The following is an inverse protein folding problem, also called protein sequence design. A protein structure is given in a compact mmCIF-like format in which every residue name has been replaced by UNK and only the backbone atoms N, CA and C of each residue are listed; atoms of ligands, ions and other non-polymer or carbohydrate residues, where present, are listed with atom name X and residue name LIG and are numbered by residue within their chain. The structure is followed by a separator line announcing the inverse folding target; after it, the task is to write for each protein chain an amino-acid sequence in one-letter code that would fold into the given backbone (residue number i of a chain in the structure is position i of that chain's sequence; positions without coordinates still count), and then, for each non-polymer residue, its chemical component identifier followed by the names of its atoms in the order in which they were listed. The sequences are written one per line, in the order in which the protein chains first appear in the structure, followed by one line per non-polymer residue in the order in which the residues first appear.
data_IF_704207649286
#
_entry.id   IF_704207649286
#
_cell.length_a   1.000
_cell.length_b   1.000
_cell.length_c   1.000
_cell.angle_alpha   90.00
_cell.angle_beta   90.00
_cell.angle_gamma   90.00
#
_symmetry.space_group_name_H-M   'P 1'
#
loop_
_entity.id
_entity.type
_entity.pdbx_description
1 polymer ?
#
# COMPACT_ATOMS: atom_id res chain seq x y z
N UNK A 1 0.09 9.18 4.09
CA UNK A 1 1.24 10.07 3.16
C UNK A 1 1.09 10.22 1.93
N UNK A 2 0.32 11.46 1.36
CA UNK A 2 -0.10 11.74 0.33
C UNK A 2 1.26 11.42 -0.97
N UNK A 3 2.03 11.52 -0.60
CA UNK A 3 3.61 11.49 -1.95
C UNK A 3 4.20 10.07 -2.15
N UNK A 4 3.85 9.54 -0.81
CA UNK A 4 4.01 8.08 -1.05
C UNK A 4 3.35 7.26 -2.08
N UNK A 5 2.02 7.59 -2.08
CA UNK A 5 1.18 6.97 -2.75
C UNK A 5 1.16 7.40 -4.24
N UNK A 6 1.28 8.42 -4.45
CA UNK A 6 1.69 9.18 -5.38
C UNK A 6 3.01 8.36 -6.24
N UNK A 7 4.36 8.46 -5.75
CA UNK A 7 5.29 7.80 -5.90
C UNK A 7 5.22 6.40 -6.15
N UNK A 8 4.62 5.51 -5.68
CA UNK A 8 4.44 4.46 -5.84
C UNK A 8 3.33 4.31 -7.01
N UNK A 9 2.56 4.87 -6.95
CA UNK A 9 1.54 4.85 -8.09
C UNK A 9 1.78 4.71 -9.15
N UNK A 10 3.00 5.67 -9.77
CA UNK A 10 3.80 6.35 -10.95
C UNK A 10 5.24 4.90 -11.21
N UNK A 11 5.76 4.57 -10.21
CA UNK A 11 6.45 3.20 -10.30
C UNK A 11 5.92 2.03 -10.85
N UNK A 12 4.38 1.65 -10.37
CA UNK A 12 3.41 0.41 -10.72
C UNK A 12 3.27 1.23 -12.04
N UNK A 13 3.43 2.20 -12.59
CA UNK A 13 2.67 2.12 -14.21
C UNK A 13 3.60 1.72 -14.98
N UNK A 14 5.05 2.48 -14.30
CA UNK A 14 6.15 2.04 -15.18
C UNK A 14 6.76 0.59 -15.47
N UNK A 15 6.24 0.23 -14.33
CA UNK A 15 6.33 -1.42 -13.81
C UNK A 15 6.10 -2.60 -15.05
N UNK A 16 4.38 -2.05 -14.58
CA UNK A 16 3.26 -2.69 -15.95
C UNK A 16 3.77 -2.73 -17.13
N UNK A 17 4.48 -1.34 -17.79
CA UNK A 17 4.96 -1.42 -19.02
C UNK A 17 6.16 -2.40 -19.28
N UNK A 18 7.32 -2.01 -18.37
CA UNK A 18 8.46 -3.12 -18.34
C UNK A 18 8.03 -4.73 -18.63
N UNK A 19 6.62 -5.09 -17.80
CA UNK A 19 6.13 -6.73 -17.58
C UNK A 19 5.80 -6.88 -18.84
N UNK A 20 5.19 -5.71 -19.42
CA UNK A 20 3.88 -6.03 -20.69
C UNK A 20 5.59 -6.37 -22.30
N UNK A 21 6.17 -5.42 -21.98
CA UNK A 21 7.81 -5.90 -22.73
C UNK A 21 7.68 -7.35 -23.28
N UNK A 22 7.93 -7.45 -21.55
CA UNK A 22 9.04 -8.97 -21.14
C UNK A 22 8.17 -10.04 -21.85
N UNK A 23 6.75 -9.93 -21.78
CA UNK A 23 5.64 -10.63 -21.54
C UNK A 23 5.50 -11.20 -23.20
N UNK A 24 5.79 -9.87 -23.81
CA UNK A 24 5.88 -9.71 -25.38
C UNK A 24 6.76 -10.22 -25.73
N UNK A 25 7.96 -9.94 -25.70
CA UNK A 25 9.15 -10.73 -26.25
C UNK A 25 9.17 -12.55 -25.73
N UNK A 26 8.23 -12.85 -24.74
CA UNK A 26 8.48 -14.08 -24.46
C UNK A 26 7.33 -14.92 -24.98
N UNK A 27 5.85 -14.41 -25.56
CA UNK A 27 5.51 -14.98 -25.85
C UNK A 27 5.58 -15.12 -27.98
N UNK A 28 6.45 -14.09 -28.11
CA UNK A 28 7.27 -14.19 -29.32
C UNK A 28 7.90 -15.10 -29.59
N UNK A 29 9.13 -15.34 -28.94
CA UNK A 29 9.88 -16.49 -28.77
C UNK A 29 9.27 -17.97 -28.40
N UNK A 30 8.11 -18.06 -27.52
CA UNK A 30 7.07 -19.34 -27.76
C UNK A 30 6.61 -19.91 -29.40
N UNK A 31 5.99 -18.41 -29.92
CA UNK A 31 5.64 -18.94 -31.40
C UNK A 31 6.90 -19.24 -32.11
N UNK A 32 7.70 -18.60 -32.33
CA UNK A 32 9.18 -19.26 -33.09
C UNK A 32 9.34 -20.51 -32.65
N UNK A 33 9.38 -20.75 -31.49
CA UNK A 33 9.80 -22.67 -31.00
C UNK A 33 8.75 -23.25 -31.34
N UNK A 34 7.49 -22.88 -31.91
CA UNK A 34 6.43 -24.11 -31.64
C UNK A 34 6.08 -24.58 -31.01
N UNK A 35 6.44 -24.23 -29.64
CA UNK A 35 5.91 -24.56 -28.39
C UNK A 35 4.74 -23.88 -27.95
N UNK A 36 3.35 -25.03 -27.82
CA UNK A 36 2.20 -24.67 -27.32
C UNK A 36 2.17 -23.30 -26.28
N UNK A 37 3.02 -23.17 -25.67
CA UNK A 37 2.28 -22.74 -24.53
C UNK A 37 2.18 -21.22 -24.82
N UNK A 38 1.07 -20.68 -23.45
CA UNK A 38 0.46 -19.54 -23.25
C UNK A 38 1.09 -18.65 -22.99
N UNK A 39 2.09 -18.97 -21.67
CA UNK A 39 2.28 -18.31 -20.95
C UNK A 39 2.87 -16.73 -21.45
N UNK A 40 3.08 -16.54 -22.42
CA UNK A 40 3.27 -15.14 -23.06
C UNK A 40 2.18 -13.90 -22.49
N UNK A 41 0.61 -14.68 -22.62
CA UNK A 41 -0.32 -14.61 -22.51
C UNK A 41 -0.88 -13.67 -21.07
N UNK A 42 0.26 -14.70 -19.88
CA UNK A 42 -0.12 -14.76 -18.45
C UNK A 42 0.39 -13.68 -18.10
N UNK A 43 1.61 -12.78 -18.59
CA UNK A 43 2.22 -11.88 -18.42
C UNK A 43 1.53 -10.29 -18.76
N UNK A 44 1.00 -10.38 -19.96
CA UNK A 44 -0.11 -9.50 -20.30
C UNK A 44 -1.26 -9.34 -19.28
N UNK A 45 -1.80 -10.01 -18.86
CA UNK A 45 -2.66 -10.08 -17.92
C UNK A 45 -2.00 -9.80 -16.55
N UNK A 46 -0.47 -10.06 -16.36
CA UNK A 46 -0.46 -9.56 -15.03
C UNK A 46 0.11 -7.93 -14.93
N UNK A 47 0.06 -7.38 -16.16
CA UNK A 47 0.76 -6.28 -16.73
C UNK A 47 -0.63 -5.44 -16.52
N UNK A 48 -2.13 -5.51 -16.77
CA UNK A 48 -2.99 -5.13 -16.66
C UNK A 48 -3.30 -4.89 -14.86
N UNK A 49 -2.82 -5.65 -14.45
CA UNK A 49 -3.43 -5.45 -12.84
C UNK A 49 -2.38 -5.12 -12.27
N UNK A 50 -1.04 -4.87 -12.77
CA UNK A 50 0.18 -3.73 -12.47
C UNK A 50 -0.21 -2.44 -12.73
N UNK A 51 -0.91 -2.31 -13.72
CA UNK A 51 -1.62 -0.43 -14.55
C UNK A 51 -2.94 -0.16 -13.69
N UNK A 52 -3.71 -1.18 -13.13
CA UNK A 52 -5.17 -1.23 -12.17
C UNK A 52 -4.80 -0.55 -11.25
N UNK A 53 -3.67 -1.06 -10.36
CA UNK A 53 -2.89 -0.83 -8.96
C UNK A 53 -2.22 0.14 -9.14
N UNK A 54 -1.22 0.59 -9.89
CA UNK A 54 -1.05 2.12 -10.50
C UNK A 54 -1.90 2.99 -10.25
N UNK A 55 -3.05 3.13 -11.17
CA UNK A 55 -3.85 3.77 -10.99
C UNK A 55 -4.93 4.38 -10.23
N UNK A 56 -5.21 3.19 -8.85
CA UNK A 56 -5.62 3.48 -7.82
C UNK A 56 -5.13 3.87 -7.22
N UNK A 57 -3.30 4.06 -7.17
CA UNK A 57 -2.59 4.81 -5.96
C UNK A 57 -2.87 6.09 -5.95
N UNK A 58 -3.14 6.56 -7.41
CA UNK A 58 -2.78 7.92 -7.57
C UNK A 58 -4.10 8.47 -7.27
N UNK A 59 -5.28 7.89 -8.00
CA UNK A 59 -6.72 8.10 -7.45
C UNK A 59 -6.95 8.29 -5.55
N UNK A 60 -6.82 7.15 -5.28
CA UNK A 60 -6.78 7.36 -3.62
C UNK A 60 -5.55 8.13 -3.26
N UNK A 61 -4.82 8.69 -3.72
CA UNK A 61 -3.25 9.45 -3.45
C UNK A 61 -4.05 10.69 -2.03
N UNK A 62 -5.28 11.37 -2.31
CA UNK A 62 -5.69 12.31 -1.54
C UNK A 62 -6.12 11.82 -0.34
N UNK A 63 -7.04 10.33 -0.33
CA UNK A 63 -7.63 9.73 1.13
C UNK A 63 -7.06 9.00 1.86
N UNK A 64 -7.29 9.59 3.17
CA UNK A 64 -6.28 8.86 4.38
C UNK A 64 -6.81 7.51 4.66
N UNK A 65 -8.22 7.02 4.02
CA UNK A 65 -8.27 5.34 4.08
C UNK A 65 -7.29 4.68 3.52
N UNK A 66 -7.39 3.17 4.20
CA UNK A 66 -6.81 2.37 3.73
C UNK A 66 -7.29 1.47 2.82
N UNK A 67 -8.10 1.38 2.26
CA UNK A 67 -9.21 1.42 1.08
C UNK A 67 -8.45 1.27 -0.07
N UNK A 68 -7.60 2.24 -0.49
CA UNK A 68 -6.29 2.16 -1.97
C UNK A 68 -5.27 0.79 -1.60
N UNK A 69 -4.90 0.58 -0.30
CA UNK A 69 -4.22 -0.40 -0.29
C UNK A 69 -4.74 -1.95 -0.24
N UNK A 70 -5.72 -1.79 0.44
CA UNK A 70 -6.42 -3.01 0.29
C UNK A 70 -6.85 -3.49 -1.27
N UNK A 71 -7.36 -2.49 -1.55
CA UNK A 71 -7.78 -2.77 -2.99
C UNK A 71 -7.06 -3.97 -4.11
N UNK A 72 -5.55 -2.89 -3.93
CA UNK A 72 -4.50 -2.70 -4.50
C UNK A 72 -3.90 -4.63 -4.15
N UNK A 73 -4.05 -4.94 -2.70
CA UNK A 73 -3.75 -6.24 -2.03
C UNK A 73 -4.60 -6.85 -2.75
N UNK A 74 -5.92 -6.86 -3.04
CA UNK A 74 -7.01 -7.76 -3.63
C UNK A 74 -6.51 -7.33 -5.29
N UNK A 75 -6.39 -7.17 -6.04
CA UNK A 75 -5.80 -6.89 -7.50
C UNK A 75 -4.54 -7.40 -7.83
N UNK A 76 -3.55 -7.22 -6.58
CA UNK A 76 -2.66 -8.19 -7.42
C UNK A 76 -2.42 -9.49 -7.02
N UNK A 77 -3.02 -10.15 -5.91
CA UNK A 77 -3.41 -11.76 -5.46
C UNK A 77 -4.23 -11.98 -5.94
N UNK A 78 -5.26 -12.05 -7.20
CA UNK A 78 -6.12 -11.73 -7.74
C UNK A 78 -5.08 -11.95 -9.56
N UNK A 79 -4.83 -11.38 -10.16
CA UNK A 79 -4.07 -11.10 -11.26
C UNK A 79 -2.90 -12.27 -11.05
N UNK A 80 -2.22 -12.25 -9.78
CA UNK A 80 -1.03 -13.15 -9.30
C UNK A 80 -1.58 -14.38 -9.71
N UNK A 81 -2.73 -14.95 -9.03
CA UNK A 81 -2.90 -16.17 -8.55
C UNK A 81 -3.40 -16.43 -10.22
N UNK A 82 -3.88 -15.56 -11.37
CA UNK A 82 -4.70 -15.91 -12.54
C UNK A 82 -3.28 -16.12 -13.22
N UNK A 83 -2.06 -15.13 -13.32
CA UNK A 83 -1.23 -15.22 -13.66
C UNK A 83 -0.31 -16.70 -14.05
N UNK A 84 -0.32 -17.36 -11.99
CA UNK A 84 0.65 -18.62 -12.35
C UNK A 84 -0.61 -19.53 -12.75
N UNK A 85 -1.80 -19.93 -12.99
CA UNK A 85 -3.24 -20.93 -13.22
C UNK A 85 -2.74 -21.09 -14.88
N UNK A 86 -2.54 -19.75 -15.52
CA UNK A 86 -2.90 -19.54 -17.07
C UNK A 86 -1.56 -20.06 -17.60
N UNK A 87 -0.41 -20.79 -16.91
CA UNK A 87 0.63 -20.95 -17.52
C UNK A 87 1.53 -22.75 -16.96
N UNK A 88 1.03 -23.48 -17.75
CA UNK A 88 1.98 -25.21 -17.43
C UNK A 88 3.43 -24.60 -17.41
N UNK A 89 3.90 -23.75 -18.09
CA UNK A 89 5.15 -23.93 -17.87
C UNK A 89 5.30 -21.69 -17.43
N UNK A 90 5.46 -21.37 -16.24
CA UNK A 90 5.82 -20.52 -15.92
C UNK A 90 6.89 -19.96 -16.18
N UNK A 91 7.64 -18.65 -17.17
CA UNK A 91 8.82 -18.44 -17.24
C UNK A 91 9.43 -17.61 -16.03
N UNK A 92 10.38 -18.16 -15.90
CA UNK A 92 11.64 -17.69 -13.79
C UNK A 92 10.87 -16.23 -13.94
N UNK A 93 10.96 -15.27 -14.97
CA UNK A 93 11.10 -13.99 -15.10
C UNK A 93 9.53 -13.84 -14.75
N UNK A 94 8.83 -14.27 -15.25
CA UNK A 94 7.31 -14.07 -14.63
C UNK A 94 6.14 -14.25 -13.44
N UNK A 95 7.26 -15.52 -12.60
CA UNK A 95 7.42 -15.89 -11.07
C UNK A 95 7.70 -14.51 -10.07
N UNK A 96 8.94 -14.04 -10.88
CA UNK A 96 9.59 -13.34 -9.82
C UNK A 96 8.45 -11.57 -10.19
N UNK A 97 8.28 -11.49 -11.01
CA UNK A 97 6.85 -10.23 -11.27
C UNK A 97 5.83 -10.62 -10.26
N UNK A 98 5.57 -12.14 -10.01
CA UNK A 98 4.13 -12.37 -9.32
C UNK A 98 4.68 -12.21 -7.63
N UNK A 99 5.80 -13.07 -7.99
CA UNK A 99 6.00 -12.69 -5.99
C UNK A 99 6.50 -11.15 -5.51
N UNK A 100 7.01 -10.38 -6.20
CA UNK A 100 7.19 -8.93 -5.79
C UNK A 100 5.59 -8.13 -6.12
N UNK A 101 4.42 -8.86 -6.76
CA UNK A 101 2.92 -8.03 -6.32
C UNK A 101 3.10 -8.54 -5.51
N UNK A 102 2.73 -9.61 -4.91
CA UNK A 102 2.67 -9.97 -3.50
C UNK A 102 3.26 -9.56 -2.42
N UNK A 103 4.66 -9.01 -2.76
CA UNK A 103 5.30 -8.27 -1.42
C UNK A 103 4.93 -7.00 -1.50
N UNK A 104 4.56 -6.41 -2.82
CA UNK A 104 4.35 -5.13 -2.49
C UNK A 104 2.74 -5.19 -2.48
N UNK A 105 1.79 -5.51 -2.52
CA UNK A 105 0.53 -5.42 -2.00
C UNK A 105 0.90 -5.66 -0.65
N UNK A 106 0.73 -6.97 -0.24
CA UNK A 106 0.66 -7.35 1.12
C UNK A 106 1.88 -6.46 2.15
N UNK A 107 2.64 -5.98 1.57
CA UNK A 107 4.01 -5.21 2.16
C UNK A 107 3.24 -3.72 2.66
N UNK A 108 2.83 -3.34 1.59
CA UNK A 108 2.01 -2.30 1.77
C UNK A 108 1.03 -2.05 2.74
N UNK A 109 -0.29 -3.34 2.62
CA UNK A 109 -0.85 -3.30 3.53
C UNK A 109 -0.89 -3.17 4.69
N UNK A 110 0.27 -4.31 5.38
CA UNK A 110 0.98 -3.92 6.55
C UNK A 110 1.67 -3.09 6.97
N UNK A 111 2.41 -2.25 6.25
CA UNK A 111 3.16 -1.44 6.40
C UNK A 111 1.90 0.22 7.30
N UNK A 112 0.94 -0.12 6.17
CA UNK A 112 -0.19 1.07 6.62
C UNK A 112 -1.13 0.55 7.92
N UNK A 113 -1.30 -0.86 7.98
CA UNK A 113 -2.03 -1.26 8.93
C UNK A 113 -1.18 -0.28 10.88
N UNK A 114 -0.08 -1.25 10.34
CA UNK A 114 0.96 -0.55 11.80
C UNK A 114 1.15 0.70 11.65
N UNK A 115 1.22 1.64 10.46
CA UNK A 115 1.27 3.32 11.01
C UNK A 115 0.05 3.65 11.25
N UNK A 116 -1.32 2.82 10.93
CA UNK A 116 -2.05 3.77 11.55
C UNK A 116 -2.92 3.10 12.96
N UNK A 117 -2.19 2.16 13.29
CA UNK A 117 -1.89 1.57 15.13
C UNK A 117 -1.39 2.65 15.69
N UNK A 118 0.02 2.92 15.50
CA UNK A 118 0.78 3.87 16.07
C UNK A 118 0.43 5.58 15.95
N UNK A 119 -0.35 6.14 15.27
CA UNK A 119 -0.90 7.24 14.98
C UNK A 119 -2.43 7.14 16.17
N UNK A 120 -3.19 6.17 15.94
CA UNK A 120 -4.01 6.30 16.95
C UNK A 120 -3.30 5.94 18.58
N UNK A 121 -2.20 5.27 19.13
CA UNK A 121 -1.87 5.19 19.89
C UNK A 121 -1.10 6.20 20.56
N UNK A 122 -0.71 7.32 19.32
CA UNK A 122 -0.26 9.07 20.05
C UNK A 122 -0.83 9.48 20.38
N UNK A 123 -2.07 9.80 19.65
CA UNK A 123 -3.30 10.38 19.54
C UNK A 123 -3.83 10.57 20.92
N UNK A 124 -3.97 8.94 21.37
CA UNK A 124 -4.69 8.75 22.28
C UNK A 124 -4.18 9.39 23.96
N UNK A 125 -2.36 9.36 24.00
CA UNK A 125 -1.64 9.44 24.95
C UNK A 125 -1.30 11.16 24.89
N UNK A 126 -1.55 12.25 23.55
CA UNK A 126 -1.86 13.60 23.81
C UNK A 126 -3.08 14.21 24.76
N UNK A 127 -4.01 13.11 24.29
CA UNK A 127 -5.04 13.65 24.61
C UNK A 127 -5.26 13.36 26.15
N UNK A 128 -4.81 12.60 26.69
CA UNK A 128 -4.49 12.27 28.17
C UNK A 128 -3.60 13.68 28.34
N UNK A 129 -2.12 13.49 28.30
CA UNK A 129 -1.48 14.17 28.52
C UNK A 129 -2.18 16.25 28.47
N UNK A 130 -3.02 16.52 27.44
CA UNK A 130 -3.84 17.81 27.39
C UNK A 130 -5.01 17.32 28.69
N UNK A 131 -5.58 16.49 28.57
CA UNK A 131 -6.70 16.51 30.07
C UNK A 131 -6.23 16.83 31.07
N UNK A 132 -4.65 16.14 31.45
CA UNK A 132 -4.37 16.46 32.76
C UNK A 132 -3.18 17.49 32.80
N UNK A 133 -2.91 18.50 31.78
CA UNK A 133 -3.13 19.50 31.88
C UNK A 133 -3.62 20.72 32.59
N UNK A 134 -4.98 20.85 31.77
CA UNK A 134 -6.57 21.67 31.57
C UNK A 134 -6.69 21.16 33.01
N UNK A 135 -6.67 19.90 33.69
CA UNK A 135 -6.96 19.62 35.20
C UNK A 135 -6.06 20.28 35.94
N UNK A 136 -5.05 20.25 35.64
CA UNK A 136 -3.95 21.31 36.48
C UNK A 136 -3.79 22.48 36.51
N UNK A 137 -4.61 23.77 35.69
CA UNK A 137 -4.80 24.65 35.48
C UNK A 137 -6.12 25.31 35.83
N UNK A 138 -6.71 24.25 35.86
CA UNK A 138 -8.21 24.13 36.94
C UNK A 138 -7.95 24.57 38.55
N UNK A 139 -6.80 24.22 39.19
CA UNK A 139 -6.77 24.06 40.66
C UNK A 139 -6.04 25.13 40.74
N UNK A 140 -6.78 26.36 42.04
CA UNK A 140 -5.92 27.44 41.94
C UNK A 140 -4.46 27.10 42.61
N UNK A 141 -4.09 28.03 42.14
CA UNK A 141 -2.43 28.03 42.48
C UNK A 141 -2.11 28.15 43.79
N UNK A 142 -0.84 27.51 43.99
CA UNK A 142 -0.29 27.73 45.65
C UNK A 142 -0.29 28.88 45.64
N UNK A 143 0.02 30.44 45.06
CA UNK A 143 -0.40 31.82 45.07
C UNK A 143 -1.62 32.16 45.30
N UNK A 144 -2.69 31.67 44.42
CA UNK A 144 -4.04 31.72 44.37
C UNK A 144 -4.62 31.82 45.87
N UNK A 145 -4.17 30.20 45.86
CA UNK A 145 -4.55 29.56 47.58
C UNK A 145 -4.39 30.58 48.53
N UNK A 146 -3.15 30.79 49.04
CA UNK A 146 -2.59 31.37 50.03
C UNK A 146 -3.12 32.87 50.06
N UNK A 147 -3.85 33.84 48.90
CA UNK A 147 -4.38 34.99 48.86
C UNK A 147 -5.74 35.25 49.23
N UNK A 148 -6.42 33.94 48.83
CA UNK A 148 -7.51 33.73 49.49
C UNK A 148 -7.46 33.20 51.08
N UNK A 149 -7.02 32.93 51.54
CA UNK A 149 -6.56 32.92 52.87
C UNK A 149 -6.07 34.37 53.85
N UNK A 150 -5.24 35.28 53.35
CA UNK A 150 -4.84 36.21 53.46
C UNK A 150 -6.45 37.48 53.87
N UNK A 151 -7.41 37.15 52.68
CA UNK A 151 -8.74 38.11 53.01
C UNK A 151 -9.54 38.42 53.97
N UNK A 152 -9.24 36.92 54.97
CA UNK A 152 -10.22 36.78 56.14
C UNK A 152 -9.56 37.42 57.51
#
# INVERSE_FOLDING_TARGET
MKVTKLVVGILMIILSVFIFFESSAAGFVNVLENKGNTSGSAGIILSIGYLAVGIVYIATRNKTNLGGDIISAVILGLFGFIGLSNSDNVYQDLIVWIILGFIIGFGFLIWHIIVNKLNSKKISQQNIHRNNLQNNSSLPTRAQYRSNHRSH
#
